data_IF_862001168933
#
_entry.id   IF_862001168933
#
_cell.length_a   1.000
_cell.length_b   1.000
_cell.length_c   1.000
_cell.angle_alpha   90.00
_cell.angle_beta   90.00
_cell.angle_gamma   90.00
#
_symmetry.space_group_name_H-M   'P 1'
#
loop_
_entity.id
_entity.type
_entity.pdbx_description
1 polymer ?
#
# COMPACT_ATOMS: atom_id res chain seq x y z
N UNK A 1 24.33 1.88 60.78
CA UNK A 1 25.29 3.21 60.68
C UNK A 1 24.42 4.32 61.22
N UNK A 2 24.43 5.29 62.47
CA UNK A 2 23.95 6.55 62.44
C UNK A 2 24.09 7.73 61.07
N UNK A 3 23.06 8.30 60.49
CA UNK A 3 22.52 9.46 61.10
C UNK A 3 21.25 9.91 60.95
N UNK A 4 20.40 10.24 61.65
CA UNK A 4 19.45 11.18 61.59
C UNK A 4 19.52 12.74 61.67
N UNK A 5 19.08 13.72 60.48
CA UNK A 5 18.78 15.42 61.16
C UNK A 5 18.62 16.10 60.08
N UNK A 6 17.00 16.40 60.02
CA UNK A 6 16.81 18.06 59.63
C UNK A 6 16.44 18.58 58.08
N UNK A 7 15.28 19.07 58.35
CA UNK A 7 14.11 19.06 59.22
C UNK A 7 12.95 20.00 58.57
N UNK A 8 11.69 19.83 59.26
CA UNK A 8 10.69 20.40 58.90
C UNK A 8 10.39 20.92 57.76
N UNK A 9 9.14 20.30 57.52
CA UNK A 9 7.29 21.04 57.57
C UNK A 9 6.20 20.09 56.93
N UNK A 10 5.22 19.58 57.96
CA UNK A 10 3.84 20.13 58.18
C UNK A 10 3.26 21.03 57.44
N UNK A 11 2.05 20.61 56.95
CA UNK A 11 0.62 19.94 57.31
C UNK A 11 -0.55 19.98 55.99
N UNK A 12 -1.21 18.74 56.49
CA UNK A 12 -3.01 18.45 56.20
C UNK A 12 -3.21 18.97 55.52
N UNK A 13 -3.69 17.51 55.05
CA UNK A 13 -5.26 17.61 54.34
C UNK A 13 -6.35 18.19 54.65
N UNK A 14 -7.44 19.12 53.59
CA UNK A 14 -8.80 19.13 53.76
C UNK A 14 -9.59 19.16 52.33
N UNK A 15 -10.29 18.39 52.49
CA UNK A 15 -11.44 17.99 51.22
C UNK A 15 -12.24 19.62 51.03
N UNK A 16 -13.14 19.48 49.61
CA UNK A 16 -14.45 19.43 49.62
C UNK A 16 -14.32 20.84 47.84
N UNK A 17 -15.71 20.06 47.37
CA UNK A 17 -16.62 20.53 46.44
C UNK A 17 -15.94 21.13 44.92
N UNK A 18 -16.86 20.35 44.33
CA UNK A 18 -17.36 20.59 43.18
C UNK A 18 -17.53 22.28 42.50
N UNK A 19 -17.21 22.67 41.31
CA UNK A 19 -17.45 23.82 40.72
C UNK A 19 -18.32 23.35 38.97
N UNK A 20 -19.04 23.45 39.10
CA UNK A 20 -19.84 23.37 37.65
C UNK A 20 -19.68 24.72 36.63
N UNK A 21 -19.52 24.44 35.52
CA UNK A 21 -20.51 25.94 34.65
C UNK A 21 -19.31 26.48 34.51
N UNK A 22 -18.34 26.53 33.36
CA UNK A 22 -18.67 27.99 32.13
C UNK A 22 -18.60 27.26 30.73
N UNK A 23 -19.90 27.22 30.12
CA UNK A 23 -19.79 27.63 28.77
C UNK A 23 -19.38 28.79 28.23
N UNK A 24 -18.27 28.26 27.48
CA UNK A 24 -17.83 28.83 26.20
C UNK A 24 -18.15 28.60 24.82
N UNK A 25 -19.23 28.78 24.31
CA UNK A 25 -19.66 28.81 23.04
C UNK A 25 -18.16 29.45 21.95
N UNK A 26 -17.86 28.50 21.70
CA UNK A 26 -16.45 28.85 20.57
C UNK A 26 -16.78 28.07 19.12
N UNK A 27 -17.87 28.47 18.49
CA UNK A 27 -17.67 28.48 17.18
C UNK A 27 -16.42 28.23 16.47
N UNK A 28 -15.83 27.90 16.17
CA UNK A 28 -14.51 27.36 15.91
C UNK A 28 -14.29 26.85 14.67
N UNK A 29 -15.49 27.56 13.70
CA UNK A 29 -15.17 27.23 12.26
C UNK A 29 -13.49 27.67 11.46
N UNK A 30 -12.69 26.32 11.23
CA UNK A 30 -11.62 26.51 11.13
C UNK A 30 -11.62 26.98 9.41
N UNK A 31 -10.87 28.18 9.53
CA UNK A 31 -10.65 28.66 7.94
C UNK A 31 -10.29 28.15 6.80
N UNK A 32 -11.35 28.57 5.52
CA UNK A 32 -10.93 27.47 4.49
C UNK A 32 -9.66 27.42 4.01
N UNK A 33 -8.29 28.49 5.08
CA UNK A 33 -7.44 28.55 4.41
C UNK A 33 -6.48 27.73 4.90
N UNK A 34 -6.96 26.97 5.96
CA UNK A 34 -6.30 25.55 6.80
C UNK A 34 -6.44 24.43 5.76
N UNK A 35 -8.14 23.97 5.35
CA UNK A 35 -8.18 22.91 4.77
C UNK A 35 -7.63 22.92 3.25
N UNK A 36 -7.26 24.12 2.84
CA UNK A 36 -6.67 24.46 0.94
C UNK A 36 -5.32 24.20 1.64
N UNK A 37 -4.28 24.17 2.51
CA UNK A 37 -2.99 23.65 2.67
C UNK A 37 -2.84 22.37 2.83
N UNK A 38 -3.57 21.63 3.65
CA UNK A 38 -3.54 20.22 3.61
C UNK A 38 -3.84 19.76 2.39
N UNK A 39 -5.19 20.29 1.91
CA UNK A 39 -5.45 19.63 0.44
C UNK A 39 -4.05 19.70 -0.61
N UNK A 40 -3.41 20.48 -0.68
CA UNK A 40 -2.26 21.18 -1.36
C UNK A 40 -0.88 20.11 -1.29
N UNK A 41 -0.40 20.24 -0.11
CA UNK A 41 -0.11 18.77 0.68
C UNK A 41 0.11 17.93 0.41
N UNK A 42 -1.20 16.65 0.53
CA UNK A 42 -1.44 15.54 -0.17
C UNK A 42 -1.43 15.64 -1.62
N UNK A 43 -1.46 16.67 -2.39
CA UNK A 43 -1.85 16.99 -3.71
C UNK A 43 -0.25 16.62 -4.14
N UNK A 44 1.00 17.09 -3.04
CA UNK A 44 2.01 17.40 -3.49
C UNK A 44 2.57 16.06 -3.07
N UNK A 45 2.59 15.70 -2.18
CA UNK A 45 3.23 13.98 -2.04
C UNK A 45 2.70 12.84 -2.91
N UNK A 46 1.10 12.93 -3.52
CA UNK A 46 1.00 12.19 -4.69
C UNK A 46 1.28 12.59 -5.61
N UNK A 47 1.57 13.90 -6.25
CA UNK A 47 2.42 13.87 -7.66
C UNK A 47 3.72 13.59 -7.45
N UNK A 48 4.66 13.59 -6.57
CA UNK A 48 5.95 13.22 -6.25
C UNK A 48 6.16 11.46 -6.25
N UNK A 49 5.08 10.72 -6.08
CA UNK A 49 4.74 9.50 -5.97
C UNK A 49 4.85 8.83 -7.13
N UNK A 50 3.69 9.83 -7.82
CA UNK A 50 3.67 9.44 -9.75
C UNK A 50 4.63 9.69 -10.30
N UNK A 51 5.45 10.92 -9.88
CA UNK A 51 6.43 10.97 -10.77
C UNK A 51 8.00 9.97 -11.04
N UNK A 52 7.80 9.52 -9.49
CA UNK A 52 8.85 7.98 -9.19
C UNK A 52 8.77 6.94 -10.06
N UNK A 53 7.55 7.09 -9.92
CA UNK A 53 6.96 5.60 -10.42
C UNK A 53 7.05 5.83 -12.14
N UNK A 54 6.91 7.18 -12.57
CA UNK A 54 7.07 7.43 -14.50
C UNK A 54 8.95 7.28 -14.30
N UNK A 55 9.71 7.71 -13.46
CA UNK A 55 11.01 7.82 -13.79
C UNK A 55 11.66 6.70 -14.04
N UNK A 56 11.12 5.24 -13.78
CA UNK A 56 11.96 3.80 -13.74
C UNK A 56 11.76 3.27 -14.55
N UNK A 57 11.03 4.25 -15.96
CA UNK A 57 10.69 3.67 -17.42
C UNK A 57 11.59 4.23 -17.88
N UNK A 58 12.39 3.16 -18.95
CA UNK A 58 13.37 3.60 -19.95
C UNK A 58 14.22 2.96 -20.17
N UNK A 59 14.28 1.69 -19.60
CA UNK A 59 15.79 0.70 -20.30
C UNK A 59 15.10 -0.99 -21.24
N UNK A 60 14.97 -0.98 -22.15
CA UNK A 60 14.55 -2.03 -22.53
C UNK A 60 15.57 -3.11 -23.00
N UNK A 61 16.17 -3.41 -21.85
CA UNK A 61 17.41 -4.56 -21.94
C UNK A 61 16.84 -5.76 -23.02
N UNK A 62 16.94 -5.49 -24.32
CA UNK A 62 17.24 -6.57 -25.25
C UNK A 62 18.14 -7.55 -25.10
N UNK A 63 17.92 -8.49 -24.07
CA UNK A 63 19.01 -9.42 -23.73
C UNK A 63 19.61 -10.52 -25.43
N UNK A 64 20.02 -10.54 -25.76
CA UNK A 64 20.34 -11.78 -27.07
C UNK A 64 20.19 -13.05 -26.09
N UNK A 65 20.73 -13.81 -27.28
CA UNK A 65 20.18 -15.50 -27.03
C UNK A 65 21.89 -15.47 -25.89
N UNK A 66 21.61 -15.91 -24.98
CA UNK A 66 23.03 -16.53 -23.89
C UNK A 66 23.48 -17.75 -24.60
N UNK A 67 24.40 -17.62 -24.56
CA UNK A 67 25.12 -18.96 -25.09
C UNK A 67 24.92 -20.33 -24.05
N UNK A 68 24.28 -21.37 -24.39
CA UNK A 68 23.99 -22.41 -23.11
C UNK A 68 22.82 -22.17 -22.50
N UNK A 69 21.98 -21.27 -22.84
CA UNK A 69 20.33 -21.16 -21.87
C UNK A 69 19.31 -22.28 -22.30
N UNK A 70 19.40 -23.11 -21.86
CA UNK A 70 17.90 -24.34 -22.23
C UNK A 70 16.96 -23.73 -21.93
N UNK A 71 16.29 -23.78 -22.95
CA UNK A 71 14.73 -23.85 -22.57
C UNK A 71 14.21 -25.01 -22.13
N UNK A 72 13.30 -24.55 -21.12
CA UNK A 72 12.89 -26.01 -20.23
C UNK A 72 11.76 -25.79 -20.70
N UNK A 73 11.16 -26.99 -21.86
CA UNK A 73 9.09 -27.08 -21.73
C UNK A 73 8.75 -27.14 -20.26
N UNK A 74 7.73 -26.18 -19.74
CA UNK A 74 7.16 -26.69 -18.29
C UNK A 74 5.96 -26.93 -18.44
N UNK A 75 5.14 -27.63 -19.79
CA UNK A 75 3.72 -27.59 -19.85
C UNK A 75 2.88 -26.45 -19.60
N UNK A 76 3.04 -25.16 -20.32
CA UNK A 76 2.80 -23.89 -19.90
C UNK A 76 1.27 -23.86 -20.41
N UNK A 77 0.55 -24.72 -21.48
CA UNK A 77 -1.01 -25.36 -21.54
C UNK A 77 -1.16 -26.12 -20.27
N UNK A 78 -1.67 -27.39 -20.52
CA UNK A 78 -1.85 -27.93 -18.83
C UNK A 78 -1.95 -26.90 -18.33
N UNK A 79 -0.71 -26.11 -17.52
CA UNK A 79 -0.73 -25.32 -16.49
C UNK A 79 -2.05 -24.46 -16.84
N UNK A 80 -2.42 -23.53 -17.66
CA UNK A 80 -3.61 -23.01 -17.70
C UNK A 80 -4.68 -23.47 -17.56
N UNK A 81 -4.98 -24.74 -18.36
CA UNK A 81 -5.99 -25.52 -17.88
C UNK A 81 -6.27 -25.54 -16.59
N UNK A 82 -5.62 -25.86 -15.61
CA UNK A 82 -5.21 -26.57 -14.55
C UNK A 82 -5.76 -25.25 -13.18
N UNK A 83 -4.78 -23.99 -13.88
CA UNK A 83 -5.31 -22.91 -12.99
C UNK A 83 -7.03 -22.60 -13.59
N UNK A 84 -7.50 -22.69 -14.20
CA UNK A 84 -8.51 -22.12 -15.05
C UNK A 84 -9.79 -23.19 -14.25
N UNK A 85 -9.28 -24.28 -14.17
CA UNK A 85 -10.20 -25.30 -13.31
C UNK A 85 -10.06 -25.11 -11.99
N UNK A 86 -8.99 -24.63 -11.15
CA UNK A 86 -8.84 -24.82 -9.94
C UNK A 86 -9.50 -23.55 -9.04
N UNK A 87 -9.77 -22.08 -10.04
CA UNK A 87 -10.40 -21.51 -9.44
C UNK A 87 -11.27 -20.56 -10.48
N UNK A 88 -11.49 -20.38 -11.71
CA UNK A 88 -11.82 -19.51 -12.58
C UNK A 88 -13.13 -20.39 -13.51
N UNK A 89 -12.98 -21.52 -13.41
CA UNK A 89 -14.17 -22.15 -14.27
C UNK A 89 -15.81 -22.29 -13.15
N UNK A 90 -16.85 -22.39 -13.76
CA UNK A 90 -17.97 -22.33 -13.37
C UNK A 90 -18.16 -23.46 -11.75
N UNK A 91 -17.71 -24.11 -11.70
CA UNK A 91 -17.79 -25.32 -10.59
C UNK A 91 -16.21 -25.33 -10.14
N UNK A 92 -15.43 -24.54 -9.76
CA UNK A 92 -14.01 -24.15 -9.16
C UNK A 92 -13.52 -25.42 -7.93
N UNK A 93 -12.83 -26.01 -8.43
CA UNK A 93 -12.19 -26.84 -7.18
C UNK A 93 -12.03 -25.89 -5.32
N UNK A 94 -11.71 -24.89 -6.12
CA UNK A 94 -11.08 -23.99 -4.93
C UNK A 94 -12.32 -22.84 -4.90
N UNK A 95 -13.12 -22.79 -3.65
CA UNK A 95 -14.25 -22.07 -3.47
C UNK A 95 -14.43 -20.31 -3.45
N UNK A 96 -14.99 -19.16 -3.19
CA UNK A 96 -14.77 -17.86 -3.88
C UNK A 96 -13.99 -17.58 -2.00
N UNK A 97 -14.53 -18.49 -0.97
CA UNK A 97 -13.77 -18.34 0.53
C UNK A 97 -12.25 -18.44 0.73
N UNK A 98 -11.93 -19.89 -0.06
CA UNK A 98 -10.21 -20.24 -0.72
C UNK A 98 -9.43 -19.21 -1.68
N UNK A 99 -10.37 -18.57 -2.50
CA UNK A 99 -10.02 -17.59 -3.36
C UNK A 99 -9.28 -16.23 -2.70
N UNK A 100 -10.07 -15.72 -1.99
CA UNK A 100 -10.42 -14.58 -1.34
C UNK A 100 -9.12 -14.96 -0.06
N UNK A 101 -9.11 -15.95 0.44
CA UNK A 101 -7.88 -16.46 1.38
C UNK A 101 -6.51 -16.17 0.65
N UNK A 102 -6.62 -16.64 -0.72
CA UNK A 102 -5.34 -16.84 -1.32
C UNK A 102 -4.54 -15.27 -2.01
N UNK A 103 -5.66 -14.79 -2.95
CA UNK A 103 -5.40 -13.57 -3.71
C UNK A 103 -5.52 -12.46 -2.68
N UNK A 104 -6.28 -12.67 -1.36
CA UNK A 104 -6.40 -11.40 -0.64
C UNK A 104 -7.68 -10.67 -1.01
N UNK A 105 -8.66 -10.87 -2.26
CA UNK A 105 -9.67 -10.06 -2.82
C UNK A 105 -10.50 -10.99 -3.48
N UNK A 106 -11.56 -10.31 -3.84
CA UNK A 106 -12.78 -11.42 -4.53
C UNK A 106 -12.39 -11.80 -5.74
N UNK A 107 -12.96 -12.89 -6.09
CA UNK A 107 -12.75 -13.10 -7.45
C UNK A 107 -13.13 -12.05 -8.57
N UNK A 108 -14.36 -11.92 -8.52
CA UNK A 108 -15.27 -10.30 -9.28
C UNK A 108 -14.08 -9.76 -9.48
N UNK A 109 -13.50 -9.23 -8.44
CA UNK A 109 -12.57 -7.95 -8.21
C UNK A 109 -11.15 -8.30 -9.36
N UNK A 110 -10.45 -9.25 -8.89
CA UNK A 110 -9.79 -10.25 -9.85
C UNK A 110 -9.36 -10.10 -11.35
N UNK A 111 -11.35 -10.80 -11.91
CA UNK A 111 -11.42 -10.41 -13.41
C UNK A 111 -11.36 -9.52 -13.61
N UNK A 112 -11.89 -8.09 -13.63
CA UNK A 112 -11.94 -7.35 -13.47
C UNK A 112 -10.81 -6.48 -14.05
N UNK A 113 -9.62 -6.44 -13.14
CA UNK A 113 -8.16 -6.40 -12.94
C UNK A 113 -7.52 -7.03 -14.27
N UNK A 114 -8.14 -8.23 -14.24
CA UNK A 114 -7.29 -8.89 -15.58
C UNK A 114 -7.86 -8.56 -16.94
N UNK A 115 -8.95 -8.29 -17.03
CA UNK A 115 -9.64 -7.58 -17.94
C UNK A 115 -9.18 -6.37 -18.42
N UNK A 116 -9.34 -5.29 -17.25
CA UNK A 116 -8.90 -3.79 -17.85
C UNK A 116 -7.63 -3.86 -18.03
N UNK A 117 -6.12 -4.65 -17.30
CA UNK A 117 -4.89 -4.95 -17.99
C UNK A 117 -5.05 -5.65 -19.39
N UNK A 118 -5.40 -6.90 -20.05
CA UNK A 118 -5.59 -7.04 -20.83
C UNK A 118 -6.00 -6.45 -21.93
N UNK A 119 -6.83 -5.58 -22.01
CA UNK A 119 -7.28 -4.34 -22.89
C UNK A 119 -6.48 -3.26 -22.61
N UNK A 120 -5.24 -2.94 -21.97
CA UNK A 120 -4.59 -2.20 -22.04
C UNK A 120 -2.99 -2.06 -22.49
N UNK A 121 -2.68 -3.17 -22.16
CA UNK A 121 -0.61 -3.58 -22.44
C UNK A 121 -1.26 -4.97 -23.34
N UNK A 122 -0.85 -4.96 -24.80
CA UNK A 122 -1.23 -6.20 -25.47
C UNK A 122 0.32 -7.34 -25.29
N UNK A 123 0.68 -6.89 -24.39
CA UNK A 123 1.44 -8.00 -23.86
C UNK A 123 1.11 -9.26 -23.28
N UNK A 124 0.02 -9.08 -22.39
CA UNK A 124 -0.87 -9.53 -21.37
C UNK A 124 -2.02 -10.78 -21.84
N UNK A 125 -2.23 -10.26 -23.64
CA UNK A 125 -3.03 -11.00 -24.21
C UNK A 125 -2.27 -12.15 -24.36
N UNK A 126 -2.72 -13.26 -24.43
CA UNK A 126 -2.30 -14.69 -25.05
C UNK A 126 -2.47 -14.64 -26.93
N UNK A 127 -1.09 -14.94 -26.87
CA UNK A 127 -0.36 -15.60 -28.35
C UNK A 127 -0.44 -16.11 -28.82
N UNK A 128 -0.20 -17.06 -30.05
CA UNK A 128 -0.03 -18.17 -30.67
C UNK A 128 1.76 -18.14 -31.16
N UNK A 129 2.59 -18.71 -30.78
CA UNK A 129 3.79 -18.92 -31.15
C UNK A 129 4.09 -19.14 -32.70
N UNK A 130 5.14 -18.96 -33.06
CA UNK A 130 5.35 -19.21 -34.44
C UNK A 130 5.47 -20.80 -35.04
N UNK A 131 5.08 -21.39 -33.98
CA UNK A 131 5.08 -22.95 -34.07
C UNK A 131 3.93 -23.47 -33.70
N UNK A 132 3.18 -22.65 -34.04
CA UNK A 132 1.76 -23.15 -33.67
C UNK A 132 0.81 -22.82 -32.11
N UNK A 133 2.20 -22.86 -31.33
CA UNK A 133 1.47 -22.94 -29.56
C UNK A 133 1.15 -21.94 -28.97
N UNK A 134 0.55 -22.65 -28.01
CA UNK A 134 -0.47 -21.20 -27.29
C UNK A 134 1.12 -20.61 -26.55
N UNK A 135 1.37 -19.23 -26.33
CA UNK A 135 1.96 -18.78 -25.28
C UNK A 135 1.09 -18.71 -23.97
N UNK A 136 1.97 -18.31 -22.55
CA UNK A 136 1.19 -18.17 -21.56
C UNK A 136 -0.24 -16.82 -21.49
N UNK A 137 -0.93 -17.65 -20.56
CA UNK A 137 -2.88 -16.76 -20.85
C UNK A 137 -2.21 -15.77 -19.73
N UNK A 138 -3.20 -14.65 -19.91
CA UNK A 138 -3.53 -13.46 -19.59
C UNK A 138 -3.47 -13.70 -17.37
N UNK A 139 -4.39 -15.09 -17.31
CA UNK A 139 -4.53 -15.58 -15.99
C UNK A 139 -3.30 -15.99 -15.57
N UNK A 140 -2.27 -16.45 -16.49
CA UNK A 140 -1.28 -17.18 -15.93
C UNK A 140 -0.78 -16.21 -15.14
N UNK A 141 -0.13 -15.20 -16.11
CA UNK A 141 0.92 -13.94 -15.81
C UNK A 141 0.33 -12.91 -14.53
N UNK A 142 -1.11 -12.51 -14.40
CA UNK A 142 -1.70 -12.10 -13.63
C UNK A 142 -1.43 -12.59 -12.55
N UNK A 143 -1.71 -14.02 -12.27
CA UNK A 143 -1.68 -14.67 -11.13
C UNK A 143 -0.37 -14.92 -10.58
N UNK A 144 0.48 -15.04 -11.46
CA UNK A 144 2.66 -15.02 -10.79
C UNK A 144 2.72 -13.82 -10.01
N UNK A 145 2.24 -12.37 -11.16
CA UNK A 145 2.40 -11.65 -9.86
C UNK A 145 1.50 -11.53 -8.60
N UNK A 146 0.57 -11.24 -8.65
CA UNK A 146 -0.24 -11.09 -7.77
C UNK A 146 -0.16 -12.71 -6.23
N UNK A 147 0.86 -13.93 -6.72
CA UNK A 147 1.27 -14.58 -5.93
C UNK A 147 2.23 -14.03 -5.28
N UNK A 148 3.34 -13.48 -6.31
CA UNK A 148 4.51 -12.44 -5.51
C UNK A 148 4.00 -11.36 -4.51
N UNK A 149 3.21 -10.51 -4.75
CA UNK A 149 2.64 -9.03 -4.33
C UNK A 149 1.80 -10.00 -2.89
N UNK A 150 0.91 -10.99 -2.65
CA UNK A 150 0.30 -11.26 -1.88
C UNK A 150 0.98 -12.20 -0.51
N UNK A 151 2.02 -12.82 -1.18
CA UNK A 151 2.65 -13.91 -0.23
C UNK A 151 4.48 -13.50 -0.01
N UNK A 152 5.21 -12.30 -0.98
CA UNK A 152 6.26 -12.17 -0.99
C UNK A 152 7.08 -13.47 -2.07
N UNK A 153 6.27 -14.12 -2.47
CA UNK A 153 6.94 -15.63 -2.93
C UNK A 153 8.28 -15.24 -3.98
N UNK A 154 9.19 -16.08 -4.41
CA UNK A 154 10.45 -15.45 -5.19
C UNK A 154 9.97 -15.83 -6.43
N UNK A 155 10.76 -14.73 -7.05
CA UNK A 155 9.73 -15.05 -8.71
C UNK A 155 10.71 -16.88 -9.54
N UNK A 156 11.17 -17.42 -9.11
CA UNK A 156 11.53 -18.88 -9.27
C UNK A 156 10.54 -19.62 -8.40
N UNK A 157 9.75 -19.60 -7.43
CA UNK A 157 9.14 -20.24 -6.78
C UNK A 157 7.53 -20.21 -7.83
N UNK A 158 6.91 -19.28 -8.82
CA UNK A 158 6.30 -19.36 -9.72
C UNK A 158 6.40 -19.87 -10.75
N UNK A 159 7.43 -20.75 -10.95
CA UNK A 159 7.33 -21.75 -12.50
C UNK A 159 6.90 -23.07 -11.62
N UNK A 160 6.84 -23.64 -10.13
CA UNK A 160 6.43 -24.74 -9.89
C UNK A 160 4.77 -24.65 -10.06
N UNK A 161 4.04 -23.92 -10.07
CA UNK A 161 2.74 -23.89 -9.59
C UNK A 161 2.11 -23.58 -11.16
N UNK A 162 2.50 -21.98 -11.54
CA UNK A 162 1.88 -21.37 -12.53
C UNK A 162 2.87 -21.62 -13.87
N UNK A 163 4.23 -22.88 -14.05
CA UNK A 163 4.79 -22.94 -15.36
C UNK A 163 5.17 -21.72 -15.67
N UNK A 164 5.54 -20.74 -15.52
CA UNK A 164 6.09 -19.08 -15.92
C UNK A 164 7.36 -19.17 -15.55
N UNK A 165 8.03 -18.98 -16.53
CA UNK A 165 9.74 -18.67 -15.94
C UNK A 165 10.13 -17.25 -15.27
N UNK A 166 11.32 -17.39 -14.62
CA UNK A 166 11.58 -16.15 -13.41
C UNK A 166 11.42 -14.86 -14.01
N UNK A 167 12.06 -14.80 -15.65
CA UNK A 167 12.29 -13.51 -16.01
C UNK A 167 10.98 -13.19 -16.71
N UNK A 168 10.22 -13.76 -17.08
CA UNK A 168 8.82 -13.50 -17.65
C UNK A 168 7.98 -13.44 -16.34
N UNK A 169 7.56 -14.19 -15.38
CA UNK A 169 7.39 -13.59 -14.02
C UNK A 169 7.66 -11.86 -13.85
N UNK A 170 8.48 -11.51 -13.97
CA UNK A 170 9.35 -9.91 -13.15
C UNK A 170 8.74 -9.13 -14.67
N UNK A 171 8.77 -9.71 -15.58
CA UNK A 171 8.77 -8.70 -16.69
C UNK A 171 7.26 -8.16 -16.34
N UNK A 172 6.68 -9.45 -15.99
CA UNK A 172 4.63 -9.47 -16.18
C UNK A 172 4.68 -8.10 -14.79
N UNK A 173 5.62 -8.80 -13.89
CA UNK A 173 5.18 -7.68 -12.60
C UNK A 173 5.21 -6.10 -12.73
N UNK A 174 6.45 -5.84 -13.69
CA UNK A 174 6.98 -4.42 -13.88
C UNK A 174 5.68 -4.08 -14.73
N UNK A 175 5.06 -4.76 -15.99
CA UNK A 175 4.12 -4.13 -16.55
C UNK A 175 2.65 -4.16 -16.31
N UNK A 176 2.32 -4.76 -14.97
CA UNK A 176 1.70 -5.43 -14.27
C UNK A 176 1.56 -3.73 -13.62
N UNK A 177 2.32 -3.12 -12.92
CA UNK A 177 2.27 -2.72 -11.72
C UNK A 177 2.19 -0.43 -13.18
N UNK A 178 2.61 -1.19 -14.11
CA UNK A 178 2.68 -0.18 -14.83
C UNK A 178 0.76 0.06 -15.31
N UNK A 179 0.96 -1.11 -15.98
CA UNK A 179 -0.87 -0.99 -16.41
C UNK A 179 -1.58 -0.62 -15.10
N UNK A 180 -1.33 -0.80 -14.02
CA UNK A 180 -2.36 -0.81 -13.02
C UNK A 180 -2.10 0.67 -12.81
N UNK A 181 -0.94 1.58 -12.43
CA UNK A 181 -0.89 2.74 -12.39
C UNK A 181 -2.06 3.61 -13.25
N UNK A 182 -1.53 3.42 -14.49
CA UNK A 182 -2.24 3.76 -15.93
C UNK A 182 -3.97 4.13 -16.20
N UNK A 183 -4.21 2.69 -15.34
CA UNK A 183 -6.34 1.87 -15.80
C UNK A 183 -6.22 2.80 -14.70
N UNK A 184 -6.37 2.36 -13.13
CA UNK A 184 -6.77 2.94 -12.00
C UNK A 184 -6.25 3.82 -11.39
N UNK A 185 -4.89 4.53 -11.38
CA UNK A 185 -4.27 5.63 -10.86
C UNK A 185 -5.47 6.83 -10.87
N UNK A 186 -5.61 7.69 -11.88
CA UNK A 186 -6.47 8.56 -11.46
C UNK A 186 -8.10 8.00 -10.73
N UNK A 187 -8.14 7.02 -10.44
CA UNK A 187 -9.28 6.57 -9.69
C UNK A 187 -9.07 6.42 -7.96
N UNK A 188 -8.05 5.20 -8.12
CA UNK A 188 -7.39 4.95 -6.65
C UNK A 188 -6.38 5.81 -6.08
N UNK A 189 -5.40 6.20 -6.96
CA UNK A 189 -4.15 7.15 -6.36
C UNK A 189 -4.24 8.54 -6.98
N UNK A 190 -5.29 9.17 -6.92
CA UNK A 190 -5.46 10.62 -6.73
C UNK A 190 -5.22 11.19 -5.14
N UNK A 191 -5.06 12.37 -5.40
CA UNK A 191 -5.72 13.19 -4.14
C UNK A 191 -7.24 13.12 -4.07
N UNK A 192 -7.70 13.25 -2.56
CA UNK A 192 -9.12 13.79 -2.08
C UNK A 192 -9.13 14.83 -3.00
N UNK A 193 -10.38 14.90 -3.40
CA UNK A 193 -11.26 16.38 -4.03
C UNK A 193 -11.71 17.13 -2.69
N UNK A 194 -12.25 18.14 -2.53
CA UNK A 194 -13.33 18.78 -1.63
C UNK A 194 -14.25 18.42 -1.37
N UNK A 195 -14.92 17.90 -2.52
CA UNK A 195 -16.15 17.17 -1.95
C UNK A 195 -15.55 15.79 -0.90
N UNK A 196 -14.44 14.99 -1.16
CA UNK A 196 -13.87 14.19 -0.62
C UNK A 196 -13.68 14.36 0.64
N UNK A 197 -13.24 15.48 1.22
CA UNK A 197 -12.77 16.11 2.04
C UNK A 197 -13.60 16.62 3.20
N UNK A 198 -15.21 17.04 2.58
CA UNK A 198 -16.27 17.68 3.22
C UNK A 198 -17.11 16.53 3.38
N UNK A 199 -17.00 15.36 2.35
CA UNK A 199 -17.57 13.96 2.83
C UNK A 199 -17.28 13.43 4.36
N UNK A 200 -15.71 13.20 4.06
CA UNK A 200 -14.68 12.54 5.42
C UNK A 200 -15.11 13.26 6.37
N UNK A 201 -14.90 14.15 6.37
CA UNK A 201 -14.66 15.26 7.62
C UNK A 201 -16.66 14.88 8.13
N UNK A 202 -17.60 15.38 7.45
CA UNK A 202 -19.03 14.70 7.66
C UNK A 202 -19.17 13.40 8.54
N UNK A 203 -18.39 12.41 8.46
CA UNK A 203 -18.38 11.52 8.44
C UNK A 203 -17.80 11.24 9.99
N UNK A 204 -16.32 11.89 9.85
CA UNK A 204 -15.63 11.86 11.06
C UNK A 204 -16.99 12.50 12.39
N UNK A 205 -17.08 13.52 12.34
CA UNK A 205 -18.56 14.33 13.13
C UNK A 205 -19.29 13.51 13.60
N UNK A 206 -20.13 12.55 12.45
CA UNK A 206 -21.16 11.95 12.97
C UNK A 206 -20.54 10.71 14.13
N UNK A 207 -19.36 10.20 13.98
CA UNK A 207 -18.78 9.39 15.23
C UNK A 207 -18.38 10.21 16.13
N UNK A 208 -18.38 10.98 16.09
CA UNK A 208 -17.81 11.82 17.24
C UNK A 208 -16.18 12.41 17.35
N UNK A 209 -15.68 12.04 16.32
CA UNK A 209 -14.52 12.68 15.42
C UNK A 209 -14.34 13.37 14.86
N UNK A 210 -14.46 15.07 15.56
CA UNK A 210 -14.66 16.35 14.53
C UNK A 210 -13.36 16.30 13.51
N UNK A 211 -13.26 16.80 12.41
CA UNK A 211 -12.17 16.97 11.81
C UNK A 211 -11.49 16.38 11.42
N UNK A 212 -11.56 14.72 11.57
CA UNK A 212 -10.97 13.46 10.73
C UNK A 212 -11.21 13.36 9.83
N UNK A 213 -10.13 12.94 9.01
CA UNK A 213 -9.84 12.79 7.90
C UNK A 213 -9.71 11.09 7.42
N UNK A 214 -8.61 10.17 8.28
CA UNK A 214 -8.70 9.13 8.01
C UNK A 214 -8.31 8.84 9.37
N UNK A 215 -7.92 7.08 9.43
CA UNK A 215 -6.49 6.38 10.28
C UNK A 215 -5.35 6.72 9.44
N UNK A 216 -4.14 6.99 10.50
CA UNK A 216 -2.91 6.56 9.68
C UNK A 216 -2.33 5.58 10.52
N UNK A 217 -1.96 4.94 9.42
CA UNK A 217 -0.76 3.78 9.84
C UNK A 217 0.65 3.62 9.41
N UNK A 218 1.32 3.39 9.98
CA UNK A 218 3.30 2.96 9.60
C UNK A 218 3.37 2.02 9.45
N UNK A 219 4.10 0.98 8.65
CA UNK A 219 4.76 -0.06 7.90
C UNK A 219 6.20 -0.07 8.15
N UNK A 220 6.79 -0.60 8.92
CA UNK A 220 8.64 -0.45 9.10
C UNK A 220 8.89 -1.83 8.03
N UNK A 221 9.25 -1.64 7.38
CA UNK A 221 10.34 -2.65 7.01
C UNK A 221 11.86 -2.49 6.57
N UNK A 222 12.42 -3.54 7.18
CA UNK A 222 14.00 -3.51 7.43
C UNK A 222 14.45 -3.64 5.59
N UNK A 223 15.45 -2.16 5.59
CA UNK A 223 16.14 -2.58 4.25
C UNK A 223 17.20 -3.31 4.16
N UNK A 224 16.96 -4.47 4.01
CA UNK A 224 18.53 -5.65 4.74
C UNK A 224 19.27 -4.85 3.57
N UNK A 225 19.42 -4.77 2.30
CA UNK A 225 20.42 -4.27 0.91
C UNK A 225 20.67 -2.67 1.19
N UNK A 226 20.10 -1.98 2.03
CA UNK A 226 19.89 -0.49 1.96
C UNK A 226 21.84 -0.16 1.59
N UNK A 227 21.76 0.94 0.57
CA UNK A 227 23.24 1.23 0.31
C UNK A 227 23.63 1.59 1.80
N UNK A 228 25.14 1.71 2.02
CA UNK A 228 25.76 1.87 2.78
C UNK A 228 25.80 3.71 2.94
N UNK A 229 25.40 4.35 1.57
CA UNK A 229 25.83 5.91 1.61
C UNK A 229 24.20 6.07 2.05
N UNK A 230 22.96 5.20 1.95
CA UNK A 230 21.67 6.16 2.52
C UNK A 230 21.40 5.42 3.94
N UNK A 231 22.22 4.74 4.43
CA UNK A 231 22.65 3.72 5.89
C UNK A 231 22.07 5.26 7.35
N UNK A 232 23.14 5.79 6.94
CA UNK A 232 22.89 7.37 8.28
C UNK A 232 21.51 7.30 7.73
N UNK A 233 20.70 7.74 7.09
CA UNK A 233 19.51 8.50 6.63
C UNK A 233 18.45 7.60 6.97
N UNK A 234 18.74 6.16 6.92
CA UNK A 234 17.26 4.91 7.12
C UNK A 234 17.44 4.43 8.07
N UNK A 235 18.18 4.41 9.35
CA UNK A 235 18.75 4.08 10.39
C UNK A 235 18.12 4.39 11.64
N UNK A 236 17.34 3.99 12.06
CA UNK A 236 16.58 4.42 13.42
C UNK A 236 17.26 4.06 14.31
N UNK A 237 16.32 4.18 15.51
CA UNK A 237 16.89 3.65 17.04
C UNK A 237 17.54 2.32 17.26
N UNK A 238 16.91 1.52 16.54
CA UNK A 238 17.29 0.01 16.25
C UNK A 238 18.34 -0.52 15.25
N UNK A 239 19.06 0.43 14.93
CA UNK A 239 20.10 0.10 14.28
C UNK A 239 20.21 -0.69 12.97
N UNK A 240 18.89 -0.58 12.48
CA UNK A 240 18.79 -1.28 11.01
C UNK A 240 18.09 -0.23 10.15
N UNK A 241 18.93 -0.38 8.84
CA UNK A 241 17.77 0.27 7.83
C UNK A 241 16.05 0.67 7.65
N UNK A 242 15.32 0.89 8.00
CA UNK A 242 14.02 0.86 6.95
C UNK A 242 13.27 1.94 6.60
N UNK A 243 12.85 1.61 5.78
CA UNK A 243 12.21 2.14 4.79
C UNK A 243 10.75 2.12 5.72
N UNK A 244 9.90 3.66 5.54
CA UNK A 244 8.74 3.61 6.42
C UNK A 244 7.35 3.41 5.06
N UNK A 245 6.70 2.81 5.26
CA UNK A 245 5.18 3.05 4.68
C UNK A 245 4.07 3.75 5.61
N UNK A 246 4.00 5.65 5.43
CA UNK A 246 2.78 5.67 6.16
C UNK A 246 1.65 6.18 5.22
N UNK A 247 0.25 5.48 5.44
CA UNK A 247 -1.06 5.50 4.98
C UNK A 247 -2.20 6.28 5.63
N UNK A 248 -2.79 7.02 4.70
CA UNK A 248 -3.73 7.62 5.38
C UNK A 248 -5.39 6.65 4.83
N UNK A 249 -5.61 5.98 5.17
CA UNK A 249 -7.21 5.37 5.12
C UNK A 249 -8.38 5.80 5.80
N UNK A 250 -9.75 6.12 4.75
CA UNK A 250 -10.99 6.31 5.32
C UNK A 250 -11.40 4.70 5.90
N UNK A 251 -12.90 5.34 6.91
CA UNK A 251 -13.47 4.32 7.19
C UNK A 251 -14.06 3.61 5.96
N UNK A 252 -14.35 3.44 5.05
CA UNK A 252 -14.31 2.57 3.79
C UNK A 252 -13.10 1.87 3.25
N UNK A 253 -12.11 2.23 3.81
CA UNK A 253 -10.93 1.16 3.23
C UNK A 253 -10.05 2.50 2.04
N UNK A 254 -10.81 3.45 1.74
CA UNK A 254 -10.02 4.01 0.81
C UNK A 254 -8.70 4.80 0.98
N UNK A 255 -7.31 4.27 0.48
CA UNK A 255 -6.25 4.73 0.78
C UNK A 255 -5.95 6.52 0.29
N UNK A 256 -6.57 7.38 0.74
CA UNK A 256 -6.41 8.59 0.04
C UNK A 256 -4.31 9.09 0.05
N UNK A 257 -3.93 8.48 0.64
CA UNK A 257 -2.80 8.93 0.53
C UNK A 257 -1.82 7.14 1.61
N UNK A 258 -0.59 6.92 0.54
CA UNK A 258 0.54 6.36 0.78
C UNK A 258 1.97 7.33 0.58
N UNK A 259 3.11 7.10 1.44
CA UNK A 259 4.22 7.65 1.49
C UNK A 259 5.25 7.04 1.66
N UNK A 260 6.65 7.11 1.27
CA UNK A 260 7.72 6.02 1.67
C UNK A 260 8.43 6.57 2.09
N UNK A 261 8.95 7.17 3.81
CA UNK A 261 9.41 8.28 4.06
C UNK A 261 10.83 7.52 4.50
N UNK A 262 11.55 8.56 4.79
CA UNK A 262 13.00 8.11 5.75
C UNK A 262 12.78 8.53 7.36
N UNK A 263 13.16 7.72 8.17
CA UNK A 263 12.74 7.78 9.26
C UNK A 263 13.26 9.30 10.31
N UNK A 264 13.48 10.40 9.10
CA UNK A 264 13.78 11.64 9.84
C UNK A 264 13.43 13.03 8.32
N UNK A 265 11.72 12.81 9.06
CA UNK A 265 10.87 14.35 8.34
C UNK A 265 10.78 14.78 9.57
N UNK A 266 10.38 16.29 9.81
CA UNK A 266 10.07 16.91 10.60
C UNK A 266 8.32 16.35 10.51
N UNK A 267 8.29 17.33 12.13
CA UNK A 267 6.93 16.49 12.70
C UNK A 267 5.46 16.91 12.15
N UNK A 268 5.06 15.61 11.48
CA UNK A 268 3.35 15.65 11.73
C UNK A 268 3.03 16.18 12.92
N UNK A 269 2.58 17.30 13.45
CA UNK A 269 2.41 17.55 14.69
C UNK A 269 1.28 16.76 15.21
N UNK A 270 1.77 15.70 15.68
CA UNK A 270 1.07 14.40 16.43
C UNK A 270 0.69 15.00 17.61
N UNK A 271 -0.81 15.82 17.96
CA UNK A 271 -1.33 15.77 19.33
C UNK A 271 -1.27 14.85 20.17
N UNK A 272 -1.40 14.38 20.95
CA UNK A 272 -2.07 13.16 21.73
C UNK A 272 -2.74 13.76 22.81
N UNK A 273 -4.37 14.07 22.51
CA UNK A 273 -5.02 14.20 23.82
C UNK A 273 -6.21 13.06 24.16
N UNK A 274 -5.45 12.33 25.30
CA UNK A 274 -6.30 11.54 26.36
C UNK A 274 -6.87 10.57 25.54
N UNK A 275 -6.07 9.78 24.89
CA UNK A 275 -6.56 8.30 24.40
C UNK A 275 -6.54 8.61 22.80
N UNK A 276 -6.78 9.74 21.79
CA UNK A 276 -6.97 10.13 20.91
C UNK A 276 -5.60 10.65 19.85
N UNK A 277 -4.69 9.91 18.79
CA UNK A 277 -4.05 10.18 17.49
C UNK A 277 -4.80 10.94 16.66
N UNK A 278 -4.25 12.31 16.63
CA UNK A 278 -5.02 13.42 16.30
C UNK A 278 -3.67 13.54 14.66
N UNK A 279 -4.11 13.69 13.47
CA UNK A 279 -3.71 13.86 12.25
C UNK A 279 -3.77 14.85 11.75
N UNK A 280 -3.36 16.23 11.71
CA UNK A 280 -3.65 17.38 11.08
C UNK A 280 -2.08 17.24 10.17
N UNK A 281 -2.54 17.21 9.00
CA UNK A 281 -1.45 17.20 7.89
C UNK A 281 -1.03 17.97 7.41
#
# INVERSE_FOLDING_TARGET
MNFNLGDCSNNNDEDFSSSSSSSLDLDFFPSTEHHDNLINQLRMNNYMFQQVLQNHTNEVFIGGSIPGHVVINRDREAADDNLFRDYFSATPRFNDAIFRRRYRMSRNLFLRIVDAIKDHDMYFEQRIDALGRFGLSTLQKITAVFRMLAYGLPTDATDEYVKIGESTTIESMKRFCRAIVEVFGEQYLRSPTPNDVARLLHIGEQRGFPRMLGSLDCMHWKWKNCPTAWAGQYTGRNGSSTIILEAVADYDLWIWHAYFAVLRLPPIMLFKEKNTIWVII
#
